data_IF_640834128663
#
_entry.id   IF_640834128663
#
_cell.length_a   1.000
_cell.length_b   1.000
_cell.length_c   1.000
_cell.angle_alpha   90.00
_cell.angle_beta   90.00
_cell.angle_gamma   90.00
#
_symmetry.space_group_name_H-M   'P 1'
#
loop_
_entity.id
_entity.type
_entity.pdbx_description
1 polymer ?
#
# COMPACT_ATOMS: atom_id res chain seq x y z
N UNK A 1 14.13 9.47 21.08
CA UNK A 1 12.34 8.81 21.26
C UNK A 1 12.44 7.75 20.45
N UNK A 2 12.71 6.64 20.65
CA UNK A 2 12.80 5.57 19.82
C UNK A 2 12.19 4.44 19.97
N UNK A 3 11.47 3.62 19.18
CA UNK A 3 10.89 2.29 18.84
C UNK A 3 9.56 1.83 19.47
N UNK A 4 9.02 1.97 18.39
CA UNK A 4 7.18 1.29 18.78
C UNK A 4 6.27 1.82 17.62
N UNK A 5 6.59 2.03 16.53
CA UNK A 5 5.41 2.87 15.19
C UNK A 5 5.16 1.82 14.22
N UNK A 6 5.81 0.78 14.50
CA UNK A 6 5.60 -0.10 12.91
C UNK A 6 4.55 -1.24 12.87
N UNK A 7 3.70 -0.91 14.30
CA UNK A 7 2.17 -2.01 13.84
C UNK A 7 1.63 -0.71 13.61
N UNK A 8 1.80 0.58 14.51
CA UNK A 8 0.88 1.92 13.96
C UNK A 8 0.55 2.18 12.87
N UNK A 9 1.95 1.89 12.07
CA UNK A 9 2.21 2.29 10.44
C UNK A 9 1.35 1.63 9.75
N UNK A 10 1.22 0.37 9.44
CA UNK A 10 0.53 -0.26 8.82
C UNK A 10 -0.90 0.01 8.82
N UNK A 11 -1.85 0.03 10.32
CA UNK A 11 -3.09 0.12 10.71
C UNK A 11 -3.61 1.43 10.26
N UNK A 12 -2.48 2.34 10.32
CA UNK A 12 -2.72 3.74 9.54
C UNK A 12 -2.62 3.92 8.15
N UNK A 13 -1.31 3.29 7.28
CA UNK A 13 -1.98 2.96 5.84
C UNK A 13 -2.97 2.30 5.31
N UNK A 14 -3.43 1.04 6.61
CA UNK A 14 -4.18 0.71 5.64
C UNK A 14 -5.93 1.45 5.83
N UNK A 15 -6.12 2.09 6.88
CA UNK A 15 -7.19 3.07 7.05
C UNK A 15 -6.86 4.17 5.85
N UNK A 16 -5.91 4.67 5.67
CA UNK A 16 -6.00 6.26 4.65
C UNK A 16 -5.78 5.45 3.30
N UNK A 17 -5.12 4.40 2.87
CA UNK A 17 -5.00 3.84 1.61
C UNK A 17 -6.44 2.80 0.86
N UNK A 18 -6.69 2.96 2.22
CA UNK A 18 -8.50 1.64 2.21
C UNK A 18 -8.14 0.87 1.95
N UNK A 19 -6.93 0.00 1.89
CA UNK A 19 -6.21 -1.24 1.77
C UNK A 19 -6.77 -3.09 2.38
N UNK A 20 -7.00 -3.90 1.91
CA UNK A 20 -7.40 -4.67 2.56
C UNK A 20 -6.17 -5.61 3.22
N UNK A 21 -6.05 -7.05 3.88
CA UNK A 21 -5.79 -7.61 4.33
C UNK A 21 -4.38 -8.63 3.13
N UNK A 22 -5.53 -9.17 2.27
CA UNK A 22 -4.50 -9.41 1.24
C UNK A 22 -3.88 -7.93 0.27
N UNK A 23 -4.41 -6.94 0.05
CA UNK A 23 -3.22 -5.96 -0.57
C UNK A 23 -1.98 -5.58 0.63
N UNK A 24 -2.23 -5.40 1.66
CA UNK A 24 -1.16 -5.58 2.89
C UNK A 24 -0.07 -6.72 2.29
N UNK A 25 -0.54 -7.88 2.52
CA UNK A 25 -0.03 -9.36 1.91
C UNK A 25 1.08 -9.19 0.87
N UNK A 26 -0.02 -8.65 -0.08
CA UNK A 26 1.00 -7.90 -1.95
C UNK A 26 1.75 -6.90 -1.60
N UNK A 27 2.00 -5.81 -0.47
CA UNK A 27 2.58 -5.02 -0.24
C UNK A 27 3.74 -5.36 0.28
N UNK A 28 3.72 -6.02 1.23
CA UNK A 28 4.57 -6.71 2.08
C UNK A 28 5.56 -7.47 1.22
N UNK A 29 5.45 -8.35 0.15
CA UNK A 29 5.64 -9.08 -0.86
C UNK A 29 6.75 -8.28 -1.65
N UNK A 30 6.13 -7.46 -2.32
CA UNK A 30 6.93 -6.00 -3.07
C UNK A 30 7.39 -5.68 -2.59
N UNK A 31 7.97 -5.85 -0.80
CA UNK A 31 8.68 -5.31 -0.63
C UNK A 31 8.84 -3.69 0.11
N UNK A 32 7.31 -3.82 0.03
CA UNK A 32 6.65 -1.80 0.57
C UNK A 32 6.68 -1.24 1.85
N UNK A 33 7.15 -0.53 2.30
CA UNK A 33 6.99 0.19 3.60
C UNK A 33 5.61 1.05 3.75
N UNK A 34 5.10 1.07 4.83
CA UNK A 34 3.55 1.30 5.37
C UNK A 34 3.61 2.99 4.64
N UNK A 35 4.87 3.62 5.21
CA UNK A 35 4.86 5.08 5.44
C UNK A 35 5.72 5.58 3.51
N UNK A 36 5.71 4.29 3.06
CA UNK A 36 6.10 4.92 1.70
C UNK A 36 4.53 4.72 0.72
N UNK A 37 3.52 3.59 1.13
CA UNK A 37 2.13 4.03 1.06
C UNK A 37 1.66 4.98 0.99
N UNK A 38 1.81 5.42 2.50
CA UNK A 38 1.40 6.87 2.72
C UNK A 38 1.28 7.89 1.86
N UNK A 39 3.06 7.91 1.74
CA UNK A 39 3.13 9.39 0.72
C UNK A 39 2.89 9.07 -0.43
N UNK A 40 2.31 7.88 -1.38
CA UNK A 40 1.98 7.62 -2.86
C UNK A 40 0.36 7.85 -2.69
N UNK A 41 -0.50 8.61 -1.64
CA UNK A 41 -1.60 8.64 -1.59
C UNK A 41 -2.11 10.20 -2.49
N UNK A 42 -2.77 9.70 -3.89
CA UNK A 42 -3.04 10.81 -4.54
C UNK A 42 -3.85 12.22 -3.95
N UNK A 43 -3.22 13.31 -4.33
CA UNK A 43 -3.94 14.57 -4.12
C UNK A 43 -5.12 14.63 -4.94
N UNK A 44 -6.27 15.32 -4.80
CA UNK A 44 -7.30 15.61 -5.30
C UNK A 44 -6.92 16.56 -6.75
N UNK A 45 -5.58 17.02 -6.93
CA UNK A 45 -5.51 17.89 -8.31
C UNK A 45 -4.17 16.72 -9.14
N UNK A 46 -4.19 15.62 -8.37
CA UNK A 46 -3.12 14.59 -9.40
C UNK A 46 -3.80 13.30 -9.86
N UNK A 47 -5.43 13.50 -10.69
CA UNK A 47 -5.98 12.65 -11.61
C UNK A 47 -5.60 11.75 -12.21
N UNK A 48 -4.22 11.73 -12.60
CA UNK A 48 -3.51 10.79 -13.42
C UNK A 48 -2.68 9.92 -12.41
N UNK A 49 -2.80 10.05 -11.08
CA UNK A 49 -2.11 8.64 -10.15
C UNK A 49 -3.36 8.02 -9.86
N UNK A 50 -3.22 6.93 -10.11
CA UNK A 50 -3.94 5.48 -9.32
C UNK A 50 -4.18 5.86 -7.69
N UNK A 51 -4.97 5.13 -7.40
CA UNK A 51 -5.54 4.88 -5.98
C UNK A 51 -4.36 3.49 -5.52
N UNK A 52 -3.56 3.97 -4.45
CA UNK A 52 -2.74 3.05 -3.60
C UNK A 52 -3.21 1.41 -3.72
N UNK A 53 -3.90 1.25 -3.43
CA UNK A 53 -4.93 -0.25 -3.84
C UNK A 53 -4.86 -0.67 -5.27
N UNK A 54 -4.86 0.05 -5.86
CA UNK A 54 -4.55 -0.01 -7.59
C UNK A 54 -3.69 -0.47 -7.87
N UNK A 55 -2.63 0.63 -7.81
CA UNK A 55 -1.23 0.39 -7.79
C UNK A 55 -0.34 -0.89 -6.85
N UNK A 56 -0.68 -0.89 -5.99
CA UNK A 56 -0.19 -2.36 -5.13
C UNK A 56 -0.77 -4.12 -6.02
N UNK A 57 -1.57 -3.70 -6.76
CA UNK A 57 -2.41 -4.81 -7.11
C UNK A 57 -2.07 -5.33 -8.78
N UNK A 58 -1.94 -3.88 -9.18
CA UNK A 58 -1.02 -3.89 -10.73
C UNK A 58 0.44 -4.44 -10.35
N UNK A 59 1.11 -4.05 -9.69
CA UNK A 59 2.83 -4.03 -9.47
C UNK A 59 2.53 -5.31 -8.80
N UNK A 60 1.93 -6.47 -7.97
CA UNK A 60 1.97 -7.44 -7.45
C UNK A 60 1.31 -8.39 -9.25
N UNK A 61 0.55 -8.31 -9.71
CA UNK A 61 0.05 -8.54 -10.96
C UNK A 61 1.64 -8.70 -11.91
N UNK A 62 2.19 -8.07 -11.92
CA UNK A 62 3.24 -7.79 -13.37
C UNK A 62 4.55 -8.11 -12.61
N UNK A 63 4.37 -8.50 -11.32
CA UNK A 63 6.04 -9.07 -10.78
C UNK A 63 5.37 -10.60 -10.37
N UNK A 64 4.13 -11.64 -10.05
CA UNK A 64 3.86 -12.41 -9.78
C UNK A 64 3.21 -13.37 -10.30
N UNK A 65 2.21 -12.82 -11.62
CA UNK A 65 1.41 -13.27 -12.53
C UNK A 65 -0.04 -13.42 -12.10
N UNK A 66 0.02 -12.96 -10.87
CA UNK A 66 -1.69 -13.06 -10.09
C UNK A 66 -1.88 -12.51 -9.33
N UNK A 67 -3.24 -12.21 -8.70
CA UNK A 67 -3.66 -11.21 -7.79
C UNK A 67 -4.15 -12.15 -6.98
N UNK A 68 -3.95 -11.81 -5.25
CA UNK A 68 -4.61 -12.75 -4.29
C UNK A 68 -6.07 -11.74 -4.27
N UNK A 69 -6.73 -12.76 -4.53
CA UNK A 69 -8.07 -12.58 -4.21
C UNK A 69 -9.29 -12.36 -3.20
#
# INVERSE_FOLDING_TARGET
>A
MGRNKKKSDWAEAKKRCRLNQNDIQMAKELGMTPKGLIKNIPFPSQQWKAPVKVWVRDLYQDKFGEVLK
#
